data_IF_359156056502
#
_entry.id   IF_359156056502
#
_cell.length_a   1.000
_cell.length_b   1.000
_cell.length_c   1.000
_cell.angle_alpha   90.00
_cell.angle_beta   90.00
_cell.angle_gamma   90.00
#
_symmetry.space_group_name_H-M   'P 1'
#
loop_
_entity.id
_entity.type
_entity.pdbx_description
1 polymer ?
#
# COMPACT_ATOMS: atom_id res chain seq x y z
N UNK A 1 -28.79 10.27 23.98
CA UNK A 1 -27.56 9.88 23.95
C UNK A 1 -27.31 8.50 23.12
N UNK A 2 -28.00 7.53 23.67
CA UNK A 2 -28.59 5.74 23.48
C UNK A 2 -28.69 6.17 21.85
N UNK A 3 -29.31 6.79 21.16
CA UNK A 3 -30.29 6.83 19.62
C UNK A 3 -28.70 7.36 18.74
N UNK A 4 -28.00 8.36 19.18
CA UNK A 4 -26.20 8.53 18.83
C UNK A 4 -25.63 7.86 18.14
N UNK A 5 -25.58 6.85 19.39
CA UNK A 5 -24.19 5.79 18.95
C UNK A 5 -24.81 4.63 18.52
N UNK A 6 -25.92 4.28 18.42
CA UNK A 6 -26.86 3.37 16.95
C UNK A 6 -26.75 3.89 16.07
N UNK A 7 -26.94 5.20 15.34
CA UNK A 7 -26.84 5.92 14.32
C UNK A 7 -25.08 5.80 13.70
N UNK A 8 -24.46 6.07 14.95
CA UNK A 8 -22.77 5.47 14.59
C UNK A 8 -22.76 4.32 14.21
N UNK A 9 -23.51 3.45 14.98
CA UNK A 9 -22.96 1.91 14.69
C UNK A 9 -23.66 1.72 13.21
N UNK A 10 -24.64 1.92 12.29
CA UNK A 10 -25.44 1.71 11.31
C UNK A 10 -24.82 2.37 10.15
N UNK A 11 -23.73 3.39 10.39
CA UNK A 11 -22.96 3.93 8.73
C UNK A 11 -22.02 3.34 8.36
N UNK A 12 -21.65 2.46 9.32
CA UNK A 12 -20.26 1.57 8.74
C UNK A 12 -20.32 0.14 8.53
N UNK A 13 -21.77 -0.60 7.61
CA UNK A 13 -22.07 -1.62 7.21
C UNK A 13 -21.33 -1.84 5.60
N UNK A 14 -20.57 -1.29 5.47
CA UNK A 14 -20.19 -1.76 3.87
C UNK A 14 -18.69 -0.75 3.43
N UNK A 15 -17.59 -1.62 4.58
CA UNK A 15 -16.52 -0.81 4.53
C UNK A 15 -15.57 -1.59 3.77
N UNK A 16 -15.20 -1.37 2.98
CA UNK A 16 -14.01 -1.90 1.72
C UNK A 16 -12.72 -1.70 2.45
N UNK A 17 -12.01 -2.61 2.90
CA UNK A 17 -10.44 -2.56 3.55
C UNK A 17 -9.40 -2.71 2.25
N UNK A 18 -8.55 -2.07 2.56
CA UNK A 18 -7.82 -2.15 1.61
C UNK A 18 -6.11 -1.17 2.00
N UNK A 19 -5.09 -1.45 2.25
CA UNK A 19 -3.99 -0.70 2.51
C UNK A 19 -2.80 -1.18 1.60
N UNK A 20 -1.66 -0.42 1.49
CA UNK A 20 -0.79 -0.86 0.91
C UNK A 20 0.23 -0.88 1.74
N UNK A 21 1.16 -1.75 1.51
CA UNK A 21 2.52 -1.91 2.62
C UNK A 21 3.28 -0.54 2.16
N UNK A 22 3.71 -0.53 1.14
CA UNK A 22 4.82 0.14 1.33
C UNK A 22 4.76 1.69 1.19
N UNK A 23 3.40 2.17 0.68
CA UNK A 23 2.86 3.42 0.19
C UNK A 23 1.69 3.90 1.21
N UNK A 24 1.62 3.31 1.97
CA UNK A 24 0.19 3.69 2.80
C UNK A 24 -0.75 4.00 2.04
N UNK A 25 -1.20 3.96 0.53
CA UNK A 25 -2.50 4.40 -0.24
C UNK A 25 -2.81 2.85 -0.09
N UNK A 26 -4.30 3.17 -0.48
CA UNK A 26 -5.17 2.40 -0.89
C UNK A 26 -4.80 1.76 -2.53
N UNK A 27 -4.33 0.24 -2.34
CA UNK A 27 -4.09 -0.88 -3.27
C UNK A 27 -3.92 -2.04 -3.11
N UNK A 28 -3.38 -3.20 -3.47
CA UNK A 28 -2.89 -4.22 -3.06
C UNK A 28 -1.94 -4.67 -2.16
N UNK A 29 -1.26 -5.51 -2.27
CA UNK A 29 -0.31 -5.49 -1.80
C UNK A 29 1.19 -3.98 -1.73
N UNK A 30 1.15 -4.32 -3.11
CA UNK A 30 2.38 -3.30 -3.62
C UNK A 30 1.68 -2.56 -5.00
N UNK A 31 0.78 -3.67 -6.18
CA UNK A 31 0.47 -2.98 -6.66
C UNK A 31 -0.86 -1.96 -6.99
N UNK A 32 -0.33 -0.92 -7.54
CA UNK A 32 -1.85 0.48 -7.50
C UNK A 32 -3.24 -0.37 -7.89
N UNK A 33 -4.20 0.22 -7.07
CA UNK A 33 -5.48 -0.60 -7.84
C UNK A 33 -6.32 0.92 -8.28
N UNK A 34 -7.07 0.97 -8.92
CA UNK A 34 -8.77 1.91 -8.72
C UNK A 34 -9.03 2.15 -7.55
N UNK A 35 -9.15 1.16 -6.63
CA UNK A 35 -9.71 1.22 -5.32
C UNK A 35 -9.44 2.57 -4.95
N UNK A 36 -10.55 2.90 -4.10
CA UNK A 36 -10.53 3.97 -3.45
C UNK A 36 -11.32 3.74 -1.36
N UNK A 37 -10.90 4.49 -1.09
CA UNK A 37 -12.05 4.59 0.28
C UNK A 37 -12.98 5.58 0.09
N UNK A 38 -13.84 5.24 1.26
CA UNK A 38 -15.04 6.17 1.43
C UNK A 38 -14.22 7.33 1.92
N UNK A 39 -14.96 8.38 1.01
CA UNK A 39 -14.94 9.87 1.73
C UNK A 39 -14.78 9.92 2.90
N UNK A 40 -13.80 10.96 3.45
CA UNK A 40 -13.85 11.80 4.70
C UNK A 40 -13.05 10.34 5.75
N UNK A 41 -12.48 9.49 4.71
CA UNK A 41 -11.51 8.29 5.87
C UNK A 41 -10.58 8.26 6.16
N UNK A 42 -9.44 8.54 7.14
CA UNK A 42 -8.02 8.56 7.79
C UNK A 42 -7.92 7.11 7.90
N UNK A 43 -6.79 7.10 7.24
CA UNK A 43 -6.42 5.39 7.77
C UNK A 43 -4.66 6.44 7.93
N UNK A 44 -4.19 5.36 9.69
CA UNK A 44 -2.98 5.79 9.95
C UNK A 44 -2.11 4.43 10.21
N UNK A 45 -1.03 3.98 9.76
CA UNK A 45 -0.73 2.62 9.93
C UNK A 45 1.06 3.33 9.53
N UNK A 46 1.40 1.63 9.83
CA UNK A 46 3.15 1.27 9.81
C UNK A 46 2.65 0.00 9.32
N UNK A 47 4.13 -0.23 8.95
CA UNK A 47 4.71 -1.51 8.30
C UNK A 47 6.02 -2.01 8.55
N UNK A 48 6.12 -3.49 8.89
CA UNK A 48 7.89 -4.22 8.80
C UNK A 48 7.70 -4.59 7.37
N UNK A 49 8.49 -4.42 6.71
CA UNK A 49 8.70 -4.70 5.33
C UNK A 49 9.67 -5.16 4.92
N UNK A 50 10.24 -6.56 4.29
CA UNK A 50 11.34 -6.77 4.45
C UNK A 50 12.44 -5.83 3.25
N UNK A 51 13.62 -6.06 3.28
CA UNK A 51 14.33 -5.40 2.54
C UNK A 51 14.75 -5.57 1.24
N UNK A 52 14.09 -7.06 0.43
CA UNK A 52 13.76 -7.34 -0.79
C UNK A 52 12.54 -6.71 -1.06
N UNK A 53 12.19 -6.28 -0.20
CA UNK A 53 10.86 -5.82 -0.98
C UNK A 53 10.68 -4.29 -1.74
N UNK A 54 12.36 -3.78 -1.35
CA UNK A 54 12.93 -2.46 -1.76
C UNK A 54 14.24 -2.28 -2.37
N UNK A 55 13.82 -2.14 -3.66
CA UNK A 55 15.74 -2.49 -4.72
C UNK A 55 16.15 -1.35 -4.32
N UNK A 56 16.75 -0.79 -3.33
CA UNK A 56 17.28 0.86 -2.77
C UNK A 56 18.54 0.25 -3.00
N UNK A 57 19.68 1.40 -3.67
CA UNK A 57 20.62 1.68 -2.98
C UNK A 57 21.30 1.62 -1.82
N UNK A 58 20.54 2.12 -0.72
CA UNK A 58 20.30 2.07 0.82
C UNK A 58 21.15 0.84 0.98
N UNK A 59 20.87 -0.44 0.47
CA UNK A 59 21.46 -1.76 0.83
C UNK A 59 22.75 -2.30 -0.08
N UNK A 60 23.19 -1.54 -1.02
CA UNK A 60 24.25 -2.29 -1.45
C UNK A 60 25.48 -2.37 -0.43
N UNK A 61 26.05 -3.83 -1.12
CA UNK A 61 26.73 -4.45 -0.52
C UNK A 61 26.60 -5.50 1.08
N UNK A 62 25.25 -5.47 1.60
CA UNK A 62 25.38 -6.40 2.61
C UNK A 62 23.59 -6.60 2.72
N UNK A 63 23.39 -7.40 1.76
CA UNK A 63 21.34 -7.37 1.79
C UNK A 63 21.44 -8.50 2.72
N UNK A 64 22.23 -9.37 3.42
CA UNK A 64 22.15 -10.35 4.10
C UNK A 64 22.00 -10.26 6.15
N UNK A 65 22.28 -8.61 6.31
CA UNK A 65 22.21 -8.40 7.28
C UNK A 65 21.48 -7.16 7.94
N UNK A 66 20.74 -7.27 7.07
CA UNK A 66 19.70 -5.91 6.88
C UNK A 66 18.31 -6.54 7.31
N UNK A 67 17.75 -7.40 7.52
CA UNK A 67 16.18 -7.96 6.91
C UNK A 67 15.18 -7.16 7.04
N UNK A 68 14.74 -6.02 7.84
CA UNK A 68 13.23 -5.20 7.49
C UNK A 68 13.79 -4.08 7.67
N UNK A 69 12.62 -3.22 6.91
CA UNK A 69 12.83 -2.00 7.13
C UNK A 69 11.40 -1.49 7.68
N UNK A 70 11.03 -0.63 8.49
CA UNK A 70 9.87 0.03 9.10
C UNK A 70 9.23 1.48 7.85
N UNK A 71 7.99 1.40 7.71
CA UNK A 71 7.16 2.98 7.63
C UNK A 71 6.07 3.12 8.50
N UNK A 72 6.01 3.76 7.92
CA UNK A 72 4.46 4.65 9.26
C UNK A 72 3.58 5.85 7.83
N UNK A 73 2.47 5.63 7.94
CA UNK A 73 1.87 6.39 7.07
C UNK A 73 0.36 7.16 7.79
N UNK A 74 0.12 8.08 6.71
CA UNK A 74 -1.23 8.91 6.92
C UNK A 74 -1.94 9.12 5.83
N UNK A 75 -2.88 8.45 5.26
CA UNK A 75 -4.02 8.52 4.20
C UNK A 75 -4.93 9.15 4.60
N UNK A 76 -5.44 10.29 3.98
CA UNK A 76 -6.84 10.61 3.94
C UNK A 76 -7.87 10.72 2.58
N UNK A 77 -8.81 9.95 2.71
CA UNK A 77 -9.35 10.01 1.48
C UNK A 77 -10.57 11.72 1.48
N UNK A 78 -9.93 12.52 1.09
CA UNK A 78 -10.84 13.89 1.41
C UNK A 78 -11.89 14.24 0.38
N UNK A 79 -11.99 13.46 -0.63
CA UNK A 79 -13.00 13.59 -1.66
C UNK A 79 -13.18 12.42 -1.95
N UNK A 80 -14.59 12.12 -2.74
CA UNK A 80 -14.94 10.19 -3.02
C UNK A 80 -13.81 10.25 -4.36
N UNK A 81 -13.29 11.46 -4.96
CA UNK A 81 -12.30 10.87 -6.08
C UNK A 81 -10.76 11.55 -5.46
N UNK A 82 -10.71 12.22 -4.63
CA UNK A 82 -9.40 12.19 -4.14
C UNK A 82 -8.50 12.26 -2.92
N UNK A 83 -7.76 10.85 -2.86
CA UNK A 83 -6.82 10.44 -1.86
C UNK A 83 -5.78 10.81 -1.59
N UNK A 84 -5.04 11.26 -0.58
CA UNK A 84 -3.21 11.66 -0.29
C UNK A 84 -2.86 11.38 0.77
N UNK A 85 -1.62 10.79 0.60
CA UNK A 85 -1.07 10.15 1.36
C UNK A 85 0.37 10.52 1.87
N UNK A 86 0.90 10.44 3.01
CA UNK A 86 1.85 10.91 3.48
C UNK A 86 2.64 9.49 4.13
N UNK A 87 3.64 8.95 3.54
CA UNK A 87 4.49 7.52 4.11
C UNK A 87 6.18 8.29 4.52
N UNK A 88 6.46 7.80 5.61
CA UNK A 88 7.87 7.99 6.41
C UNK A 88 8.65 6.70 6.23
N UNK A 89 9.49 6.41 5.45
CA UNK A 89 9.98 5.07 5.14
C UNK A 89 11.46 4.91 6.21
N UNK A 90 11.39 4.47 7.35
CA UNK A 90 12.83 4.45 8.04
C UNK A 90 13.85 3.48 7.55
N UNK A 91 15.16 4.28 7.37
CA UNK A 91 16.51 3.67 6.44
C UNK A 91 17.24 2.76 8.10
N UNK A 92 17.72 1.46 7.99
CA UNK A 92 19.07 1.20 8.99
C UNK A 92 19.72 0.94 8.05
N UNK A 93 21.09 1.53 8.44
CA UNK A 93 22.71 1.33 7.91
C UNK A 93 22.77 -0.23 7.99
N UNK A 94 22.58 -0.90 6.96
CA UNK A 94 23.36 -2.18 6.58
C UNK A 94 24.87 -2.05 6.71
N UNK A 95 24.99 -3.75 7.58
CA UNK A 95 26.03 -4.34 8.09
C UNK A 95 27.00 -4.40 6.76
N UNK A 96 28.22 -4.36 7.09
CA UNK A 96 29.33 -4.68 5.87
C UNK A 96 29.16 -3.90 4.80
N UNK A 97 28.34 -2.83 4.83
CA UNK A 97 27.89 -2.34 3.56
C UNK A 97 29.28 -0.99 3.43
N UNK A 98 29.92 -0.99 2.39
CA UNK A 98 30.74 0.33 2.60
C UNK A 98 30.22 1.80 2.30
N UNK A 99 28.65 1.78 2.27
CA UNK A 99 27.92 2.97 1.71
C UNK A 99 27.60 3.71 3.27
N UNK A 100 27.77 2.82 4.72
CA UNK A 100 27.06 3.44 6.01
C UNK A 100 28.25 2.99 6.49
N UNK A 101 29.11 4.10 7.87
CA UNK A 101 29.91 3.79 8.16
C UNK A 101 29.37 2.40 9.88
N UNK A 102 30.65 1.90 10.24
CA UNK A 102 30.65 0.97 10.77
C UNK A 102 29.60 1.28 12.27
N UNK A 103 29.69 2.74 12.65
CA UNK A 103 29.18 2.83 13.91
C UNK A 103 27.84 3.03 13.45
N UNK A 104 26.97 3.13 12.54
CA UNK A 104 25.82 3.22 12.18
C UNK A 104 24.77 2.32 11.97
N UNK A 105 25.62 0.91 11.53
CA UNK A 105 25.28 -0.07 11.26
C UNK A 105 24.37 -1.22 12.13
N UNK A 106 23.02 -0.85 11.77
CA UNK A 106 21.86 -1.39 12.51
C UNK A 106 21.28 -0.66 13.24
N UNK A 107 21.46 0.50 13.24
CA UNK A 107 20.68 2.02 13.61
C UNK A 107 19.94 2.41 12.66
N UNK A 108 18.89 3.08 13.08
CA UNK A 108 18.31 4.07 11.99
C UNK A 108 19.02 5.45 11.27
N UNK A 109 19.17 4.92 10.21
CA UNK A 109 20.28 6.66 9.47
C UNK A 109 19.56 7.70 8.89
N UNK A 110 18.30 7.12 8.46
CA UNK A 110 17.53 8.17 7.17
C UNK A 110 15.89 7.84 7.67
N UNK A 111 15.70 8.69 6.67
CA UNK A 111 14.00 8.35 6.89
C UNK A 111 13.81 9.46 5.69
N UNK A 112 12.97 8.58 4.36
CA UNK A 112 12.53 9.14 3.42
C UNK A 112 11.26 9.48 3.62
N UNK A 113 10.53 10.62 3.18
CA UNK A 113 9.64 11.12 3.41
C UNK A 113 9.07 11.58 2.20
N UNK A 114 7.68 10.47 1.66
CA UNK A 114 6.79 10.47 0.46
C UNK A 114 5.53 11.36 0.34
N UNK A 115 4.80 11.64 -0.37
CA UNK A 115 4.40 12.37 -0.39
C UNK A 115 3.38 11.50 -1.92
N UNK A 116 2.16 11.21 -1.55
CA UNK A 116 1.23 10.50 -2.32
C UNK A 116 -0.20 11.08 -2.87
N UNK A 117 -0.25 10.91 -4.30
CA UNK A 117 -1.97 11.64 -4.52
C UNK A 117 -2.55 10.32 -5.36
N UNK A 118 -3.76 10.38 -5.39
CA UNK A 118 -4.67 9.53 -6.28
C UNK A 118 -5.88 10.13 -6.46
N UNK A 119 -6.17 10.40 -8.12
CA UNK A 119 -7.47 10.97 -8.36
C UNK A 119 -8.42 10.21 -9.35
N UNK A 120 -9.30 9.46 -8.81
CA UNK A 120 -9.98 8.90 -9.53
C UNK A 120 -11.08 9.70 -10.70
N UNK A 121 -10.58 9.19 -11.97
CA UNK A 121 -10.86 9.68 -13.31
C UNK A 121 -12.58 9.09 -13.82
N UNK A 122 -12.82 7.84 -13.19
CA UNK A 122 -14.05 7.26 -13.38
C UNK A 122 -14.42 6.71 -12.51
N UNK A 123 -15.82 5.97 -11.60
CA UNK A 123 -16.34 5.38 -11.33
C UNK A 123 -16.75 3.94 -11.60
N UNK A 124 -16.59 2.61 -11.21
CA UNK A 124 -17.18 1.74 -11.69
C UNK A 124 -18.73 1.56 -11.96
N UNK A 125 -19.57 1.03 -12.93
CA UNK A 125 -20.48 1.28 -13.71
C UNK A 125 -20.98 2.50 -14.30
N UNK A 126 -20.01 3.52 -13.87
CA UNK A 126 -21.24 4.76 -13.85
C UNK A 126 -21.52 4.91 -15.28
N UNK A 127 -21.06 4.41 -16.49
CA UNK A 127 -21.89 4.34 -17.58
C UNK A 127 -22.33 2.75 -18.01
N UNK A 128 -22.45 2.05 -17.95
CA UNK A 128 -22.60 0.71 -17.91
C UNK A 128 -22.12 -0.30 -16.87
N UNK A 129 -22.49 -1.41 -16.39
CA UNK A 129 -22.14 -2.11 -15.20
C UNK A 129 -21.15 -2.61 -15.39
N UNK A 130 -20.48 -2.82 -16.65
CA UNK A 130 -19.06 -3.80 -17.28
C UNK A 130 -18.36 -2.60 -17.13
N UNK A 131 -17.95 -1.37 -16.82
CA UNK A 131 -16.84 -0.31 -16.83
C UNK A 131 -16.80 -0.47 -15.53
N UNK A 132 -14.93 0.01 -15.73
CA UNK A 132 -14.21 -0.23 -14.61
C UNK A 132 -14.14 1.01 -13.85
N UNK A 133 -13.34 0.80 -12.77
CA UNK A 133 -13.57 2.22 -12.28
C UNK A 133 -11.91 2.70 -12.34
N UNK A 134 -11.52 3.33 -12.74
CA UNK A 134 -9.85 4.19 -13.28
C UNK A 134 -9.51 5.34 -12.22
N UNK A 135 -8.07 5.04 -12.00
CA UNK A 135 -7.68 6.00 -11.08
C UNK A 135 -6.38 6.29 -11.52
N UNK A 136 -5.79 7.69 -11.67
CA UNK A 136 -4.79 7.91 -11.71
C UNK A 136 -3.65 8.11 -10.33
N UNK A 137 -2.67 7.66 -10.24
CA UNK A 137 -2.01 8.27 -9.31
C UNK A 137 -0.61 8.32 -9.27
N UNK A 138 0.30 9.33 -8.65
CA UNK A 138 1.51 9.31 -8.20
C UNK A 138 2.00 9.38 -6.71
N UNK A 139 2.91 8.20 -6.57
CA UNK A 139 3.98 8.07 -5.38
C UNK A 139 4.91 8.46 -5.69
N UNK A 140 5.28 9.87 -5.02
CA UNK A 140 6.78 10.44 -4.49
C UNK A 140 6.71 11.41 -5.68
N UNK A 141 5.94 12.08 -6.29
CA UNK A 141 6.02 12.83 -7.28
C UNK A 141 7.12 13.96 -7.33
N UNK A 142 7.42 14.40 -6.14
CA UNK A 142 8.83 15.55 -5.54
C UNK A 142 9.82 15.03 -5.35
N UNK A 143 10.12 14.27 -5.22
CA UNK A 143 11.50 13.95 -4.70
C UNK A 143 12.40 13.97 -6.21
N UNK A 144 12.89 14.80 -6.63
CA UNK A 144 13.47 14.95 -8.04
C UNK A 144 14.77 15.49 -7.97
N UNK A 145 15.21 15.04 -6.80
CA UNK A 145 16.24 15.72 -6.75
C UNK A 145 17.57 14.72 -6.44
N UNK A 146 19.13 15.78 -7.61
CA UNK A 146 20.15 14.86 -7.56
C UNK A 146 21.23 14.79 -6.03
N UNK A 147 20.25 15.16 -5.24
CA UNK A 147 20.56 15.56 -3.64
C UNK A 147 19.62 14.73 -2.91
N UNK A 148 19.63 13.77 -2.31
CA UNK A 148 18.80 12.89 -1.43
C UNK A 148 18.06 13.02 -0.59
N UNK A 149 16.45 13.18 -0.48
CA UNK A 149 16.07 13.87 0.23
C UNK A 149 16.40 13.87 2.17
N UNK A 150 17.12 13.72 2.00
CA UNK A 150 18.20 13.43 3.39
C UNK A 150 19.41 13.95 3.43
N UNK A 151 19.26 14.93 4.49
CA UNK A 151 20.84 15.39 4.57
C UNK A 151 21.79 14.71 4.70
N UNK A 152 22.46 13.97 3.97
CA UNK A 152 23.22 12.89 3.82
C UNK A 152 23.79 12.85 2.49
N UNK A 153 24.37 14.38 2.36
CA UNK A 153 25.35 14.28 1.04
C UNK A 153 26.47 13.44 0.77
N UNK A 154 26.11 12.35 0.13
CA UNK A 154 27.67 11.63 0.05
C UNK A 154 27.46 12.36 -1.35
N UNK A 155 28.80 12.46 -1.78
CA UNK A 155 29.43 13.02 -3.02
C UNK A 155 29.65 12.20 -3.87
N UNK A 156 29.72 10.89 -3.61
CA UNK A 156 29.67 9.19 -4.78
C UNK A 156 29.06 8.21 -4.34
N UNK A 157 27.63 8.89 -4.03
CA UNK A 157 26.43 8.22 -4.39
C UNK A 157 26.05 8.80 -5.11
N UNK A 158 26.00 8.68 -6.11
CA UNK A 158 25.43 9.12 -7.55
C UNK A 158 23.84 9.02 -7.09
N UNK A 159 23.46 9.77 -7.10
CA UNK A 159 22.12 10.10 -7.91
C UNK A 159 20.58 9.24 -7.22
N UNK A 160 19.55 9.98 -6.76
CA UNK A 160 18.54 8.99 -6.79
C UNK A 160 17.81 8.30 -5.43
N UNK A 161 17.77 8.84 -4.56
CA UNK A 161 17.00 8.06 -3.35
C UNK A 161 15.24 8.30 -3.06
N UNK A 162 14.71 8.56 -4.99
CA UNK A 162 13.56 8.17 -5.53
C UNK A 162 12.98 7.05 -4.81
N UNK A 163 13.52 5.88 -4.53
CA UNK A 163 12.93 4.47 -4.84
C UNK A 163 11.26 4.43 -4.58
N UNK A 164 10.34 5.02 -4.18
CA UNK A 164 9.11 4.95 -4.02
C UNK A 164 8.71 5.70 -5.55
N UNK A 165 9.36 6.87 -6.25
CA UNK A 165 8.27 7.82 -7.53
C UNK A 165 7.83 6.40 -8.22
N UNK A 166 6.71 6.65 -8.64
CA UNK A 166 5.82 5.91 -9.75
C UNK A 166 4.61 6.89 -10.00
N UNK A 167 4.27 7.27 -11.20
CA UNK A 167 3.07 6.96 -11.52
C UNK A 167 2.60 6.14 -12.90
N UNK A 168 1.34 6.54 -12.28
CA UNK A 168 0.35 5.55 -12.96
C UNK A 168 -1.01 5.13 -13.50
N UNK A 169 -1.17 4.73 -13.99
CA UNK A 169 -3.13 4.47 -14.47
C UNK A 169 -3.55 3.27 -14.18
N UNK A 170 -4.51 2.85 -13.31
CA UNK A 170 -4.80 1.58 -12.64
C UNK A 170 -6.96 1.74 -12.76
N UNK A 171 -6.91 0.46 -12.87
CA UNK A 171 -8.39 -0.02 -13.49
C UNK A 171 -8.76 -1.53 -12.90
N UNK A 172 -10.03 -0.55 -11.54
CA UNK A 172 -10.28 -2.23 -11.06
C UNK A 172 -12.05 -2.43 -11.30
N UNK A 173 -12.33 -3.75 -11.59
CA UNK A 173 -13.48 -4.35 -11.75
C UNK A 173 -14.05 -5.40 -10.86
N UNK A 174 -15.44 -5.28 -10.04
CA UNK A 174 -15.78 -6.17 -8.76
C UNK A 174 -16.70 -6.81 -9.24
N UNK A 175 -16.77 -8.04 -8.96
CA UNK A 175 -17.90 -8.81 -9.27
C UNK A 175 -18.30 -10.12 -8.31
N UNK A 176 -19.61 -9.45 -8.06
CA UNK A 176 -19.96 -10.35 -7.00
C UNK A 176 -20.71 -11.79 -7.10
N UNK A 177 -19.90 -12.45 -6.02
CA UNK A 177 -20.19 -13.83 -6.21
C UNK A 177 -21.21 -14.34 -5.24
N UNK A 178 -22.55 -13.93 -5.53
CA UNK A 178 -23.82 -13.94 -4.99
C UNK A 178 -23.95 -14.22 -2.96
N UNK A 179 -23.70 -15.14 -2.00
CA UNK A 179 -23.70 -14.68 -0.86
C UNK A 179 -22.22 -14.84 -0.06
N UNK A 180 -21.36 -15.32 -1.56
CA UNK A 180 -20.22 -16.13 -1.12
C UNK A 180 -19.21 -14.85 -0.79
N UNK A 181 -19.21 -13.59 -1.69
CA UNK A 181 -17.87 -12.58 -1.52
C UNK A 181 -18.35 -11.50 -2.92
N UNK A 182 -16.80 -10.94 -3.47
CA UNK A 182 -16.50 -10.02 -3.89
C UNK A 182 -15.30 -10.53 -4.16
N UNK A 183 -15.16 -10.72 -5.83
CA UNK A 183 -13.86 -10.62 -6.56
C UNK A 183 -13.33 -9.80 -7.16
N UNK A 184 -12.25 -8.67 -6.56
CA UNK A 184 -11.81 -7.60 -7.04
C UNK A 184 -10.93 -7.94 -8.60
N UNK A 185 -11.25 -7.48 -9.63
CA UNK A 185 -10.08 -7.48 -10.62
C UNK A 185 -9.59 -6.14 -11.11
N UNK A 186 -7.99 -6.41 -10.95
CA UNK A 186 -7.41 -4.86 -11.04
C UNK A 186 -5.92 -4.73 -12.05
N UNK A 187 -6.03 -4.27 -13.19
CA UNK A 187 -4.72 -3.68 -13.79
C UNK A 187 -3.99 -2.59 -13.56
N UNK A 188 -2.95 -1.96 -13.71
CA UNK A 188 -2.18 -1.22 -14.10
C UNK A 188 -1.01 -0.84 -15.13
N UNK A 189 -0.97 0.12 -15.70
CA UNK A 189 0.28 0.79 -16.35
C UNK A 189 0.74 1.67 -15.05
N UNK A 190 2.43 1.62 -14.77
CA UNK A 190 3.00 2.05 -13.91
C UNK A 190 4.89 2.73 -15.00
N UNK A 191 4.85 3.87 -15.06
CA UNK A 191 6.12 4.51 -15.21
C UNK A 191 6.82 4.66 -14.09
N UNK A 192 7.63 4.06 -13.63
CA UNK A 192 8.59 4.46 -12.50
C UNK A 192 9.84 5.91 -12.91
N UNK A 193 10.02 6.00 -12.11
CA UNK A 193 10.80 7.57 -12.45
C UNK A 193 12.03 7.70 -11.52
N UNK A 194 12.32 6.41 -10.56
CA UNK A 194 13.22 5.78 -9.53
C UNK A 194 14.40 4.88 -10.41
N UNK A 195 15.42 5.01 -9.52
CA UNK A 195 16.49 4.23 -10.36
C UNK A 195 16.63 2.82 -9.52
N UNK A 196 15.73 2.29 -8.77
CA UNK A 196 15.88 0.81 -8.20
C UNK A 196 14.81 0.38 -9.20
N UNK A 197 14.23 0.39 -10.13
CA UNK A 197 13.32 -0.46 -11.47
C UNK A 197 14.17 -0.41 -12.64
N UNK A 198 14.55 -1.75 -12.84
CA UNK A 198 14.64 -2.34 -14.39
C UNK A 198 14.66 -1.90 -15.52
N UNK A 199 13.01 -1.38 -15.20
CA UNK A 199 12.25 -1.24 -16.42
C UNK A 199 12.42 0.81 -16.12
N UNK A 200 12.05 1.28 -16.47
CA UNK A 200 11.18 2.09 -17.00
C UNK A 200 9.41 2.25 -17.09
N UNK A 201 8.88 1.25 -17.34
CA UNK A 201 7.42 0.51 -17.58
C UNK A 201 7.44 -0.64 -17.24
N UNK A 202 6.15 -0.30 -16.26
CA UNK A 202 5.51 -1.79 -16.02
C UNK A 202 4.34 -2.02 -15.97
N UNK A 203 3.93 -3.15 -15.88
CA UNK A 203 2.30 -3.13 -16.12
C UNK A 203 1.65 -5.07 -14.65
N UNK A 204 1.05 -4.25 -14.40
CA UNK A 204 0.80 -4.95 -12.81
C UNK A 204 -0.75 -5.48 -13.33
N UNK A 205 -0.96 -7.12 -12.82
CA UNK A 205 -2.64 -7.48 -12.60
C UNK A 205 -2.49 -7.87 -11.17
N UNK A 206 -3.82 -7.80 -10.69
CA UNK A 206 -3.91 -8.53 -9.38
C UNK A 206 -5.00 -8.71 -9.26
N UNK A 207 -5.70 -9.43 -8.33
CA UNK A 207 -6.80 -9.97 -7.56
C UNK A 207 -6.96 -9.89 -6.24
N UNK A 208 -8.27 -9.29 -5.83
CA UNK A 208 -8.94 -10.13 -4.41
C UNK A 208 -9.74 -10.65 -4.53
N UNK A 209 -9.95 -11.25 -3.02
CA UNK A 209 -11.51 -11.59 -2.55
C UNK A 209 -11.75 -11.38 -0.87
N UNK A 210 -13.20 -11.00 -1.02
CA UNK A 210 -13.35 -10.26 0.31
C UNK A 210 -14.39 -11.60 0.37
N UNK A 211 -14.41 -12.17 1.65
CA UNK A 211 -15.34 -12.81 1.91
C UNK A 211 -17.02 -11.68 2.55
N UNK A 212 -18.39 -12.04 2.06
CA UNK A 212 -19.10 -11.72 2.63
C UNK A 212 -20.46 -12.75 2.39
N UNK A 213 -20.50 -13.66 3.43
CA UNK A 213 -21.21 -14.33 4.02
C UNK A 213 -22.23 -14.10 4.81
N UNK A 214 -23.56 -14.78 4.72
CA UNK A 214 -24.45 -14.44 5.89
C UNK A 214 -23.86 -14.68 7.45
N UNK A 215 -24.25 -13.37 8.20
CA UNK A 215 -23.42 -13.64 9.67
C UNK A 215 -24.00 -14.82 10.50
N UNK A 216 -24.07 -15.95 9.90
CA UNK A 216 -24.81 -17.08 10.66
C UNK A 216 -23.28 -17.57 11.59
N UNK A 217 -23.33 -17.44 12.57
CA UNK A 217 -21.69 -18.14 13.63
C UNK A 217 -20.62 -17.95 13.33
N UNK A 218 -19.29 -18.39 14.34
CA UNK A 218 -18.39 -17.81 14.28
C UNK A 218 -17.68 -17.72 13.17
N UNK A 219 -18.05 -19.00 12.46
CA UNK A 219 -16.41 -19.13 11.30
C UNK A 219 -17.05 -17.67 9.92
N UNK A 220 -18.66 -17.30 9.67
CA UNK A 220 -18.96 -16.59 8.94
C UNK A 220 -17.99 -15.33 9.36
N UNK A 221 -18.39 -14.84 10.62
CA UNK A 221 -18.30 -13.70 11.43
C UNK A 221 -16.35 -13.23 10.41
N UNK A 222 -15.99 -14.47 10.72
CA UNK A 222 -14.15 -14.62 11.11
C UNK A 222 -13.84 -14.73 9.53
N UNK A 223 -14.51 -15.16 8.92
CA UNK A 223 -13.99 -14.71 7.55
C UNK A 223 -14.64 -13.63 6.41
N UNK A 224 -15.52 -12.75 6.99
CA UNK A 224 -15.93 -12.09 6.40
C UNK A 224 -15.18 -10.45 7.05
N UNK A 225 -14.03 -10.71 7.70
CA UNK A 225 -13.05 -9.97 8.28
C UNK A 225 -12.00 -9.66 7.40
N UNK A 226 -11.65 -11.28 6.19
CA UNK A 226 -10.74 -11.34 5.50
C UNK A 226 -10.86 -10.83 4.27
N UNK A 227 -9.51 -10.22 3.70
CA UNK A 227 -9.83 -10.18 2.17
C UNK A 227 -8.51 -10.65 1.74
N UNK A 228 -8.41 -11.46 0.67
CA UNK A 228 -7.38 -12.84 0.50
C UNK A 228 -6.81 -11.93 -1.04
N UNK A 229 -5.24 -11.72 -1.44
CA UNK A 229 -5.08 -10.64 -2.73
C UNK A 229 -3.60 -11.81 -3.17
N UNK A 230 -3.67 -11.59 -4.46
CA UNK A 230 -2.75 -12.22 -5.27
C UNK A 230 -1.99 -10.82 -6.44
N UNK A 231 -1.46 -10.57 -6.56
CA UNK A 231 -1.04 -9.82 -7.57
C UNK A 231 0.78 -9.92 -8.19
N UNK A 232 0.50 -9.65 -9.55
CA UNK A 232 1.90 -9.64 -10.13
C UNK A 232 2.06 -8.23 -9.81
N UNK A 233 3.54 -7.95 -9.52
CA UNK A 233 4.01 -6.99 -9.58
C UNK A 233 5.72 -6.82 -9.39
N UNK A 234 6.44 -5.96 -10.41
CA UNK A 234 7.89 -6.27 -10.33
C UNK A 234 8.45 -7.66 -10.67
N UNK A 235 7.72 -7.91 -12.02
CA UNK A 235 8.40 -9.09 -12.44
C UNK A 235 8.52 -10.35 -11.53
N UNK A 236 7.45 -10.28 -10.44
CA UNK A 236 7.47 -11.17 -9.26
C UNK A 236 6.09 -11.70 -8.91
N UNK A 237 5.81 -12.49 -8.09
CA UNK A 237 4.39 -12.81 -7.72
C UNK A 237 4.08 -13.26 -5.93
N UNK A 238 3.29 -11.63 -6.00
CA UNK A 238 3.26 -11.52 -4.55
C UNK A 238 1.49 -11.99 -3.52
N UNK A 239 1.74 -12.54 -2.73
CA UNK A 239 0.38 -13.02 -2.01
C UNK A 239 0.42 -12.59 -0.53
N UNK A 240 -0.83 -12.60 -0.04
CA UNK A 240 -1.57 -12.18 1.17
C UNK A 240 -2.73 -11.33 1.56
N UNK A 241 -2.76 -10.53 2.67
CA UNK A 241 -4.14 -10.37 2.80
C UNK A 241 -4.13 -9.12 3.99
N UNK A 242 -4.81 -8.58 4.35
CA UNK A 242 -5.36 -7.86 5.14
C UNK A 242 -6.93 -8.50 5.83
N UNK A 243 -6.75 -8.86 7.51
CA UNK A 243 -7.67 -8.89 8.09
C UNK A 243 -8.68 -7.44 8.73
N UNK A 244 -9.94 -7.51 9.05
CA UNK A 244 -10.25 -6.75 9.74
C UNK A 244 -10.75 -7.44 10.95
N UNK A 245 -9.79 -6.89 12.34
CA UNK A 245 -9.55 -7.25 13.94
C UNK A 245 -10.82 -6.65 14.17
N UNK A 246 -10.88 -5.38 14.03
CA UNK A 246 -12.46 -4.60 14.65
C UNK A 246 -13.00 -4.00 13.69
N UNK A 247 -14.29 -4.46 13.59
CA UNK A 247 -14.91 -2.98 13.15
C UNK A 247 -14.45 -2.52 11.58
N UNK A 248 -13.63 -3.00 11.10
CA UNK A 248 -12.92 -2.48 10.30
C UNK A 248 -12.00 -1.31 10.87
N UNK A 249 -11.97 -1.22 11.64
CA UNK A 249 -11.15 -0.19 12.33
C UNK A 249 -9.47 0.00 12.46
N UNK A 250 -9.60 -1.18 13.39
CA UNK A 250 -8.03 -1.55 13.13
C UNK A 250 -8.10 -3.11 12.20
N UNK A 251 -7.21 -2.96 11.55
CA UNK A 251 -6.22 -4.12 10.30
C UNK A 251 -4.99 -4.50 10.23
N UNK A 252 -4.88 -5.76 9.94
CA UNK A 252 -3.58 -6.19 10.17
C UNK A 252 -3.65 -6.68 8.53
N UNK A 253 -2.12 -6.39 8.17
CA UNK A 253 -1.91 -6.98 6.76
C UNK A 253 -0.78 -7.81 6.80
N UNK A 254 -0.45 -8.77 6.04
CA UNK A 254 1.00 -9.72 5.61
C UNK A 254 0.62 -10.42 4.33
N UNK A 255 1.60 -10.38 3.77
CA UNK A 255 2.50 -10.52 2.62
C UNK A 255 3.28 -11.13 2.42
N UNK A 256 3.82 -12.01 1.03
CA UNK A 256 5.16 -12.47 0.51
C UNK A 256 5.40 -11.99 -0.37
N UNK A 257 6.22 -11.58 -0.19
CA UNK A 257 6.95 -10.90 -1.69
C UNK A 257 7.62 -12.33 -2.27
N UNK A 258 7.48 -12.25 -3.25
CA UNK A 258 8.17 -13.70 -4.49
C UNK A 258 7.53 -15.10 -3.23
N UNK A 259 6.93 -14.80 -3.00
CA UNK A 259 6.78 -16.00 -2.16
C UNK A 259 7.80 -16.16 -1.14
N UNK A 260 8.21 -15.30 -0.39
CA UNK A 260 9.88 -16.12 0.24
C UNK A 260 9.71 -14.78 1.19
N UNK A 261 9.71 -13.12 0.59
CA UNK A 261 10.26 -12.71 2.01
C UNK A 261 8.77 -11.75 2.47
N UNK A 262 8.47 -12.21 4.06
CA UNK A 262 7.12 -11.67 4.35
C UNK A 262 7.58 -10.39 5.22
N UNK A 263 6.55 -9.44 4.65
CA UNK A 263 6.17 -8.28 5.35
C UNK A 263 4.46 -8.46 6.71
N UNK A 264 4.87 -7.80 7.20
CA UNK A 264 3.38 -7.01 8.06
C UNK A 264 3.43 -5.65 8.46
N UNK A 265 1.69 -5.78 8.14
CA UNK A 265 1.66 -3.99 8.77
C UNK A 265 -0.25 -4.26 9.84
N UNK A 266 0.06 -3.05 10.47
CA UNK A 266 -1.02 -3.13 11.35
C UNK A 266 -1.77 -1.51 10.88
N UNK A 267 -3.13 -0.85 10.47
CA UNK A 267 -3.18 -0.26 10.69
C UNK A 267 -5.19 0.44 11.18
N UNK A 268 -4.87 2.02 11.28
CA UNK A 268 -6.62 2.22 12.24
C UNK A 268 -7.37 3.07 10.91
N UNK A 269 -8.41 2.73 10.58
CA UNK A 269 -9.09 3.37 9.47
C UNK A 269 -10.35 4.32 10.61
N UNK A 270 -10.89 5.47 10.19
CA UNK A 270 -11.41 6.36 10.96
C UNK A 270 -12.23 6.89 9.58
N UNK A 271 -14.06 6.71 9.40
CA UNK A 271 -14.45 7.31 8.53
C UNK A 271 -15.11 8.60 9.22
N UNK A 272 -14.85 10.10 9.13
CA UNK A 272 -15.36 11.28 9.46
C UNK A 272 -16.97 11.52 8.60
N UNK A 273 -17.69 11.67 9.75
CA UNK A 273 -19.20 12.01 9.13
C UNK A 273 -19.50 13.63 8.56
#
# INVERSE_FOLDING_TARGET
>A
MKYLYIFLLFCCLTVKLFGQHAYGTTGLLFAPTAEMQKDKTIMIGGSMIDHHTYRSNYWKGSREYTPYTYNYYLNVTIFPWLEVAYTCTLVKGAHGSSYWPQQTWGKFVNQDRSFHGRLRLWKEGWWKQWTPQIVLGANDPGSHSDHGGGNITFDDVGENTNHLTRFYLAATKHFTIRQWGTLGIHASVIQFDGLDFDNEHGVTVGVNYRFNRPNEGFWSKALNGLNLMGEYYDDVFNVGGNYAVWKDRINVTASLYDGRYWSVGLYFKVCLK
#
